data_IF_622240428403
#
_entry.id   IF_622240428403
#
_cell.length_a   1.000
_cell.length_b   1.000
_cell.length_c   1.000
_cell.angle_alpha   90.00
_cell.angle_beta   90.00
_cell.angle_gamma   90.00
#
_symmetry.space_group_name_H-M   'P 1'
#
loop_
_entity.id
_entity.type
_entity.pdbx_description
1 polymer ?
#
# COMPACT_ATOMS: atom_id res chain seq x y z
N UNK A 1 -15.15 2.40 4.26
CA UNK A 1 -15.18 3.61 3.39
C UNK A 1 -14.86 4.74 4.10
N UNK A 2 -13.61 5.76 3.96
CA UNK A 2 -13.29 7.10 4.59
C UNK A 2 -12.77 7.42 3.03
N UNK A 3 -12.60 8.74 2.94
CA UNK A 3 -12.63 9.88 1.62
C UNK A 3 -11.27 10.10 2.20
N UNK A 4 -10.22 10.06 0.98
CA UNK A 4 -8.73 10.78 0.62
C UNK A 4 -9.26 11.73 0.01
N UNK A 5 -8.94 12.76 0.86
CA UNK A 5 -8.69 14.37 0.22
C UNK A 5 -7.08 14.62 -0.70
N UNK A 6 -7.53 14.60 -2.10
CA UNK A 6 -6.14 15.20 -2.74
C UNK A 6 -5.86 16.71 -2.47
N UNK A 7 -4.55 16.63 -2.04
CA UNK A 7 -3.73 18.07 -2.05
C UNK A 7 -3.27 18.66 -3.17
N UNK A 8 -4.16 19.60 -3.86
CA UNK A 8 -3.58 19.90 -5.21
C UNK A 8 -1.60 21.09 -4.81
N UNK A 9 -0.72 20.80 -5.64
CA UNK A 9 0.61 21.14 -5.91
C UNK A 9 0.55 22.65 -5.99
N UNK A 10 0.60 23.18 -5.02
CA UNK A 10 0.80 24.82 -5.01
C UNK A 10 2.13 25.27 -4.77
N UNK A 11 2.34 25.87 -6.00
CA UNK A 11 3.68 26.67 -6.10
C UNK A 11 3.87 27.31 -4.89
N UNK A 12 4.45 27.42 -3.72
CA UNK A 12 5.10 28.46 -2.81
C UNK A 12 6.03 29.55 -3.24
N UNK A 13 5.46 30.69 -3.83
CA UNK A 13 6.21 31.77 -3.83
C UNK A 13 7.57 32.09 -2.87
N UNK A 14 8.54 32.48 -3.33
CA UNK A 14 10.07 32.88 -2.77
C UNK A 14 9.68 33.99 -1.56
N UNK A 15 9.17 34.63 -1.83
CA UNK A 15 8.82 35.71 -1.10
C UNK A 15 8.36 35.40 0.66
N UNK A 16 7.75 34.06 0.77
CA UNK A 16 6.88 33.94 1.93
C UNK A 16 7.83 33.02 2.66
N UNK A 17 9.17 32.23 1.96
CA UNK A 17 9.91 31.88 2.63
C UNK A 17 11.49 32.58 3.51
N UNK A 18 11.64 33.75 3.24
CA UNK A 18 12.21 34.81 3.30
C UNK A 18 11.47 35.78 4.91
N UNK A 19 10.25 35.55 4.73
CA UNK A 19 9.62 35.70 6.20
C UNK A 19 10.04 35.18 7.62
N UNK A 20 9.73 33.76 7.31
CA UNK A 20 10.29 32.55 8.14
C UNK A 20 11.22 33.09 8.79
N UNK A 21 12.30 33.13 7.95
CA UNK A 21 14.06 33.52 8.44
C UNK A 21 14.14 34.61 9.36
N UNK A 22 13.38 35.44 8.96
CA UNK A 22 13.48 36.69 9.84
C UNK A 22 12.87 37.07 11.35
N UNK A 23 12.00 36.23 11.66
CA UNK A 23 11.46 35.76 12.72
C UNK A 23 11.75 34.92 13.73
N UNK A 24 12.46 33.97 13.25
CA UNK A 24 13.00 33.40 13.99
C UNK A 24 13.99 33.08 14.88
N UNK A 25 14.47 34.45 14.87
CA UNK A 25 16.06 34.62 16.36
C UNK A 25 15.51 35.51 16.72
N UNK A 26 14.61 34.47 18.03
CA UNK A 26 14.39 35.72 19.27
C UNK A 26 13.56 35.07 20.38
N UNK A 27 14.09 34.16 21.41
CA UNK A 27 13.48 34.05 22.94
C UNK A 27 14.11 32.64 23.68
N UNK A 28 15.23 32.70 23.61
CA UNK A 28 15.64 31.48 24.94
C UNK A 28 15.82 32.70 26.38
N UNK A 29 14.47 32.36 27.09
CA UNK A 29 15.04 32.81 28.77
C UNK A 29 14.06 31.30 29.61
N UNK A 30 14.94 30.75 30.07
CA UNK A 30 14.49 30.46 31.59
C UNK A 30 13.47 29.72 32.09
N UNK A 31 13.12 28.62 32.27
CA UNK A 31 12.10 28.30 33.65
C UNK A 31 12.71 26.91 34.10
N UNK A 32 13.60 26.95 35.27
CA UNK A 32 13.94 25.88 36.22
C UNK A 32 12.67 25.89 37.24
N UNK A 33 12.12 24.52 36.98
CA UNK A 33 11.94 23.70 38.16
C UNK A 33 12.54 22.29 38.34
N UNK A 34 12.86 22.08 39.97
CA UNK A 34 13.59 21.53 40.20
C UNK A 34 12.73 20.57 41.01
N UNK A 35 12.49 19.32 40.59
CA UNK A 35 12.40 18.06 42.01
C UNK A 35 12.90 16.71 41.34
N UNK A 36 13.45 16.33 42.47
CA UNK A 36 14.31 15.61 42.18
C UNK A 36 14.52 13.70 41.98
N UNK A 37 14.80 13.62 41.41
CA UNK A 37 15.68 11.98 41.90
C UNK A 37 16.55 11.52 40.74
N UNK A 38 17.97 11.20 41.88
CA UNK A 38 19.20 11.10 41.09
C UNK A 38 19.14 9.24 40.85
N UNK A 39 19.58 9.77 39.13
CA UNK A 39 20.42 8.35 38.73
C UNK A 39 21.07 9.09 37.73
N UNK A 40 22.46 9.09 37.68
CA UNK A 40 23.25 9.28 37.01
C UNK A 40 24.08 8.24 36.58
N UNK A 41 23.74 7.90 35.16
CA UNK A 41 24.98 6.56 34.26
C UNK A 41 24.52 7.89 33.10
N UNK A 42 25.61 8.17 32.91
CA UNK A 42 26.28 9.04 31.60
C UNK A 42 26.56 8.08 30.53
N UNK A 43 25.62 7.65 30.18
CA UNK A 43 26.01 6.01 28.93
C UNK A 43 26.77 7.28 27.85
N UNK A 44 28.05 6.40 27.39
CA UNK A 44 28.79 6.80 26.60
C UNK A 44 28.12 6.81 25.56
N UNK A 45 28.44 7.66 24.35
CA UNK A 45 27.61 7.47 22.56
C UNK A 45 28.34 6.14 21.95
N UNK A 46 29.14 5.94 22.39
CA UNK A 46 29.59 4.76 21.66
C UNK A 46 29.05 3.53 22.00
N UNK A 47 28.00 3.21 23.68
CA UNK A 47 27.65 2.31 24.12
C UNK A 47 26.25 2.46 23.42
N UNK A 48 25.52 3.13 23.39
CA UNK A 48 24.16 3.09 23.12
C UNK A 48 24.10 2.70 21.34
N UNK A 49 25.69 3.60 20.81
CA UNK A 49 25.60 3.22 19.43
C UNK A 49 25.96 1.68 19.44
N UNK A 50 26.48 1.18 20.26
CA UNK A 50 26.87 -0.82 19.86
C UNK A 50 25.58 -1.19 20.16
N UNK A 51 24.69 -0.78 21.48
CA UNK A 51 23.46 -1.17 21.85
C UNK A 51 22.55 -1.68 20.90
N UNK A 52 22.46 -0.17 19.52
CA UNK A 52 21.22 -0.53 18.40
C UNK A 52 21.68 -1.36 17.72
N UNK A 53 22.90 -1.31 17.07
CA UNK A 53 23.34 -2.13 16.12
C UNK A 53 23.36 -3.67 16.45
N UNK A 54 23.94 -4.39 17.82
CA UNK A 54 23.24 -5.66 18.32
C UNK A 54 22.13 -6.06 18.37
N UNK A 55 20.63 -5.02 18.62
CA UNK A 55 19.54 -5.03 18.59
C UNK A 55 18.80 -5.08 16.81
N UNK A 56 19.36 -4.23 16.17
CA UNK A 56 19.22 -4.45 14.45
C UNK A 56 19.35 -6.01 14.05
N UNK A 57 20.92 -6.15 14.37
CA UNK A 57 21.52 -7.76 14.05
C UNK A 57 20.47 -8.84 14.88
N UNK A 58 20.35 -8.98 15.99
CA UNK A 58 19.54 -9.87 16.58
C UNK A 58 18.07 -9.74 16.32
N UNK A 59 17.48 -8.64 15.59
CA UNK A 59 15.98 -8.57 15.02
C UNK A 59 16.37 -9.40 13.52
N UNK A 60 17.53 -8.87 12.74
CA UNK A 60 17.81 -9.93 11.51
C UNK A 60 17.90 -11.15 11.79
N UNK A 61 18.66 -11.41 12.37
CA UNK A 61 18.76 -12.96 12.48
C UNK A 61 17.75 -13.76 13.43
N UNK A 62 17.00 -13.33 13.94
CA UNK A 62 15.93 -14.45 14.66
C UNK A 62 14.84 -13.50 13.44
N UNK A 63 14.27 -13.13 12.23
CA UNK A 63 13.70 -12.77 11.28
C UNK A 63 13.80 -14.09 10.47
N UNK A 64 15.55 -14.13 9.99
CA UNK A 64 16.15 -14.79 9.22
C UNK A 64 15.29 -16.47 9.71
N UNK A 65 15.43 -16.77 11.14
CA UNK A 65 15.60 -18.30 11.41
C UNK A 65 13.87 -18.85 11.32
N UNK A 66 12.88 -17.41 11.94
CA UNK A 66 12.05 -17.78 11.85
C UNK A 66 11.33 -17.61 11.11
N UNK A 67 11.22 -16.85 9.66
CA UNK A 67 10.68 -16.84 8.38
C UNK A 67 11.07 -18.15 7.31
N UNK A 68 12.62 -18.61 7.97
CA UNK A 68 12.85 -19.75 6.93
C UNK A 68 11.66 -21.11 7.50
N UNK A 69 11.42 -21.09 8.57
CA UNK A 69 10.23 -22.06 8.98
C UNK A 69 8.81 -21.50 8.17
N UNK A 70 8.83 -20.28 8.02
CA UNK A 70 7.54 -20.18 6.80
C UNK A 70 7.64 -20.38 5.43
N UNK A 71 9.01 -20.32 4.78
CA UNK A 71 9.29 -21.19 3.72
C UNK A 71 9.07 -22.42 3.45
N UNK A 72 9.76 -23.09 4.58
CA UNK A 72 9.71 -24.50 4.76
C UNK A 72 8.21 -25.02 4.51
N UNK A 73 7.37 -24.48 5.72
CA UNK A 73 5.63 -24.74 5.32
C UNK A 73 5.05 -24.42 4.33
N UNK A 74 5.52 -23.25 3.49
CA UNK A 74 5.00 -23.06 2.41
C UNK A 74 5.65 -24.40 0.78
N UNK A 75 6.58 -24.22 0.95
CA UNK A 75 7.81 -25.47 0.16
C UNK A 75 6.37 -26.76 0.29
N UNK A 76 6.16 -26.92 1.52
CA UNK A 76 5.10 -28.39 2.07
C UNK A 76 3.80 -28.46 1.57
N UNK A 77 2.99 -27.46 1.96
CA UNK A 77 1.80 -27.06 0.92
C UNK A 77 1.76 -27.12 -0.58
N UNK A 78 3.14 -26.66 -1.00
CA UNK A 78 2.89 -26.75 -2.65
C UNK A 78 3.65 -27.98 -3.29
N UNK A 79 3.97 -28.82 -2.12
CA UNK A 79 4.53 -29.96 -2.78
C UNK A 79 3.16 -31.46 -3.30
N UNK A 80 2.51 -30.96 -3.30
CA UNK A 80 1.26 -31.69 -3.91
C UNK A 80 0.47 -31.10 -5.30
N UNK A 81 1.09 -29.83 -5.12
CA UNK A 81 0.64 -28.73 -6.06
C UNK A 81 0.91 -29.68 -7.87
N UNK A 82 0.13 -30.56 -8.62
CA UNK A 82 0.93 -30.26 -9.98
C UNK A 82 1.07 -29.33 -11.24
N UNK A 83 1.71 -29.63 -12.27
CA UNK A 83 2.09 -28.57 -12.77
C UNK A 83 1.41 -27.55 -13.35
N UNK A 84 -0.17 -28.15 -13.91
CA UNK A 84 -1.46 -27.62 -14.38
C UNK A 84 -2.15 -26.58 -13.61
N UNK A 85 -2.01 -27.08 -12.21
CA UNK A 85 -2.55 -26.41 -10.87
C UNK A 85 -1.83 -25.12 -10.38
N UNK A 86 -0.33 -25.22 -11.08
CA UNK A 86 0.27 -23.98 -10.06
C UNK A 86 -0.13 -22.53 -10.96
N UNK A 87 -0.70 -22.51 -12.06
CA UNK A 87 -1.15 -21.31 -12.73
C UNK A 87 -2.77 -20.82 -12.51
N UNK A 88 -3.06 -21.67 -11.83
CA UNK A 88 -4.74 -21.19 -10.87
C UNK A 88 -4.78 -20.81 -9.55
N UNK A 89 -4.65 -19.44 -9.56
CA UNK A 89 -5.10 -18.82 -8.43
C UNK A 89 -5.97 -19.43 -7.00
N UNK A 90 -6.74 -19.92 -7.41
CA UNK A 90 -8.19 -20.64 -6.68
C UNK A 90 -7.12 -22.07 -5.82
N UNK A 91 -6.20 -22.30 -6.53
CA UNK A 91 -5.19 -23.60 -5.78
C UNK A 91 -4.07 -23.38 -5.02
N UNK A 92 -3.55 -21.99 -5.66
CA UNK A 92 -2.63 -21.31 -5.09
C UNK A 92 -2.82 -20.07 -3.71
N UNK A 93 -3.67 -19.60 -3.57
CA UNK A 93 -4.15 -18.22 -2.65
C UNK A 93 -3.75 -18.97 -1.60
N UNK A 94 -4.48 -20.44 -1.11
CA UNK A 94 -3.90 -20.26 0.25
C UNK A 94 -2.24 -20.21 0.56
N UNK A 95 -2.00 -21.60 -0.03
CA UNK A 95 -0.22 -21.16 0.28
C UNK A 95 0.45 -20.03 0.20
N UNK A 96 0.45 -19.21 -0.79
CA UNK A 96 1.15 -18.09 -0.98
C UNK A 96 0.25 -16.86 0.23
N UNK A 97 -0.97 -16.89 0.20
CA UNK A 97 -1.75 -15.79 1.47
C UNK A 97 -0.82 -16.36 2.62
N UNK A 98 -0.58 -17.82 3.19
CA UNK A 98 -0.19 -18.24 4.44
C UNK A 98 1.61 -17.24 4.46
N UNK A 99 2.42 -18.07 3.44
CA UNK A 99 3.47 -17.20 3.06
C UNK A 99 3.56 -15.46 3.64
N UNK A 100 2.55 -14.94 2.89
CA UNK A 100 2.79 -13.56 3.03
C UNK A 100 2.43 -12.97 4.41
N UNK A 101 1.48 -13.60 4.88
CA UNK A 101 0.91 -13.21 6.40
C UNK A 101 2.35 -14.53 7.18
N UNK A 102 2.70 -14.86 7.03
CA UNK A 102 3.63 -15.75 8.16
C UNK A 102 5.12 -14.68 8.21
N UNK A 103 5.11 -14.16 6.73
CA UNK A 103 6.45 -13.29 6.51
C UNK A 103 5.80 -11.39 7.68
N UNK A 104 4.67 -11.39 7.13
CA UNK A 104 4.61 -10.18 8.04
C UNK A 104 4.29 -10.07 9.20
N UNK A 105 3.80 -11.49 9.80
CA UNK A 105 3.33 -11.69 11.68
C UNK A 105 4.43 -11.96 12.38
N UNK A 106 5.71 -12.18 11.73
CA UNK A 106 7.15 -12.18 12.39
C UNK A 106 7.62 -10.72 12.60
N UNK A 107 7.66 -10.19 10.78
CA UNK A 107 8.22 -8.81 11.54
C UNK A 107 7.43 -8.00 12.07
N UNK A 108 6.26 -8.10 12.04
CA UNK A 108 5.24 -7.36 13.82
C UNK A 108 5.73 -8.00 14.84
N UNK A 109 5.88 -9.16 14.87
CA UNK A 109 5.91 -9.65 16.29
C UNK A 109 7.34 -9.59 16.56
N UNK A 110 8.56 -8.91 15.93
CA UNK A 110 9.64 -8.87 16.00
C UNK A 110 10.38 -7.23 15.94
N UNK A 111 8.94 -6.47 15.66
CA UNK A 111 9.48 -4.65 15.22
C UNK A 111 10.33 -4.66 14.55
N UNK A 112 10.31 -5.82 13.50
CA UNK A 112 11.18 -5.77 11.90
C UNK A 112 10.44 -5.11 10.94
N UNK A 113 10.88 -4.07 10.30
CA UNK A 113 9.78 -3.68 9.81
C UNK A 113 9.12 -4.49 8.15
N UNK A 114 8.18 -4.15 7.72
CA UNK A 114 7.23 -4.88 6.59
C UNK A 114 7.01 -3.47 5.79
N UNK A 115 7.24 -4.11 4.24
CA UNK A 115 8.06 -5.02 3.42
C UNK A 115 9.54 -5.12 4.05
N UNK A 116 10.30 -5.86 3.85
CA UNK A 116 11.83 -6.03 3.65
C UNK A 116 12.55 -6.48 2.80
N UNK A 117 13.50 -6.68 3.11
CA UNK A 117 14.49 -7.34 1.46
C UNK A 117 14.66 -8.87 1.72
N UNK A 118 14.62 -9.55 2.65
CA UNK A 118 14.17 -10.82 3.09
C UNK A 118 12.89 -11.99 2.99
N UNK A 119 11.74 -10.71 2.97
CA UNK A 119 10.24 -11.20 2.62
C UNK A 119 10.38 -10.85 0.90
N UNK A 120 10.90 -9.62 0.92
CA UNK A 120 10.92 -9.50 -0.88
C UNK A 120 11.57 -10.98 -1.61
N UNK A 121 12.68 -11.34 -1.40
CA UNK A 121 13.71 -12.27 -1.70
C UNK A 121 12.39 -14.04 -1.54
N UNK A 122 11.92 -14.22 -0.70
CA UNK A 122 11.18 -15.36 -0.35
C UNK A 122 9.80 -15.41 -1.48
N UNK A 123 9.49 -14.18 -1.50
CA UNK A 123 8.10 -13.63 -2.82
C UNK A 123 9.18 -14.01 -4.20
N UNK A 124 10.23 -13.06 -4.34
CA UNK A 124 10.47 -13.96 -5.51
C UNK A 124 10.77 -14.93 -5.72
N UNK A 125 11.80 -15.69 -4.94
CA UNK A 125 11.92 -16.81 -5.14
C UNK A 125 10.83 -18.11 -5.30
N UNK A 126 9.53 -17.67 -5.01
CA UNK A 126 8.08 -18.19 -5.01
C UNK A 126 8.32 -18.12 -6.17
N UNK A 127 8.50 -17.22 -6.95
CA UNK A 127 7.76 -17.03 -8.40
C UNK A 127 8.68 -17.37 -9.61
N UNK A 128 10.00 -17.58 -9.04
CA UNK A 128 10.48 -18.16 -9.83
C UNK A 128 10.88 -19.55 -9.69
N UNK A 129 10.36 -20.29 -8.38
CA UNK A 129 10.45 -21.36 -8.31
C UNK A 129 9.02 -22.52 -8.80
N UNK A 130 8.02 -21.71 -8.59
CA UNK A 130 6.41 -22.19 -9.07
C UNK A 130 6.33 -21.71 -10.05
N UNK A 131 6.07 -20.42 -10.40
CA UNK A 131 5.24 -19.68 -11.46
C UNK A 131 6.17 -19.03 -12.32
N UNK A 132 7.39 -19.54 -12.81
CA UNK A 132 8.15 -18.53 -13.84
C UNK A 132 7.52 -19.20 -15.35
N UNK A 133 6.49 -20.63 -15.64
CA UNK A 133 6.10 -20.86 -16.71
C UNK A 133 4.66 -20.02 -17.19
N UNK A 134 4.16 -19.87 -15.84
CA UNK A 134 2.91 -19.31 -15.41
C UNK A 134 2.46 -17.39 -17.00
N UNK A 135 1.82 -18.02 -17.83
CA UNK A 135 1.16 -16.64 -18.62
C UNK A 135 0.82 -16.37 -18.00
N UNK A 136 0.52 -15.13 -17.67
CA UNK A 136 -0.63 -14.38 -17.02
C UNK A 136 -2.03 -13.89 -18.37
N UNK A 137 -2.63 -14.71 -18.27
CA UNK A 137 -4.07 -14.77 -18.92
C UNK A 137 -4.20 -13.64 -18.60
N UNK A 138 -3.84 -12.07 -18.81
CA UNK A 138 -4.92 -10.82 -17.93
C UNK A 138 -5.90 -11.03 -19.06
N UNK A 139 -7.40 -11.23 -18.28
CA UNK A 139 -8.20 -10.58 -17.97
C UNK A 139 -7.98 -9.09 -17.54
N UNK A 140 -6.62 -8.41 -18.15
CA UNK A 140 -7.17 -7.21 -17.47
C UNK A 140 -8.39 -6.55 -17.96
N UNK A 141 -9.32 -6.52 -16.66
CA UNK A 141 -10.10 -5.69 -16.60
C UNK A 141 -9.37 -4.43 -17.34
N UNK A 142 -9.31 -3.73 -18.29
CA UNK A 142 -8.60 -2.65 -19.13
C UNK A 142 -9.95 -1.91 -18.82
N UNK A 143 -9.72 -0.61 -18.39
CA UNK A 143 -10.55 0.73 -18.85
C UNK A 143 -10.79 0.49 -20.05
N UNK A 144 -12.06 0.42 -20.41
CA UNK A 144 -12.42 0.88 -22.14
C UNK A 144 -11.38 2.12 -22.87
N UNK A 145 -10.99 1.94 -24.35
CA UNK A 145 -10.38 2.98 -24.84
C UNK A 145 -11.15 3.93 -24.35
N UNK A 146 -10.41 5.44 -24.02
CA UNK A 146 -11.12 6.91 -23.61
C UNK A 146 -12.17 7.31 -24.68
N UNK A 147 -12.21 7.14 -25.95
CA UNK A 147 -13.15 7.23 -27.01
C UNK A 147 -13.96 6.86 -26.75
N UNK A 148 -14.07 5.21 -26.12
CA UNK A 148 -15.09 4.21 -25.69
C UNK A 148 -16.40 4.63 -24.89
N UNK A 149 -14.99 4.98 -23.65
CA UNK A 149 -15.80 5.09 -22.41
C UNK A 149 -16.66 6.71 -22.72
N UNK A 150 -15.68 8.04 -23.11
CA UNK A 150 -16.51 9.40 -23.88
C UNK A 150 -17.79 9.15 -24.21
N UNK A 151 -17.45 8.32 -25.41
CA UNK A 151 -19.08 7.84 -26.49
C UNK A 151 -20.16 7.31 -25.18
N UNK A 152 -20.05 6.13 -24.61
CA UNK A 152 -20.61 5.40 -23.38
C UNK A 152 -21.25 6.56 -22.60
N UNK A 153 -20.56 7.63 -21.70
CA UNK A 153 -21.04 8.41 -21.14
C UNK A 153 -21.50 9.56 -21.75
N UNK A 154 -21.76 9.78 -23.05
CA UNK A 154 -22.09 11.22 -24.34
C UNK A 154 -23.43 10.45 -24.20
N UNK A 155 -23.29 9.23 -24.82
CA UNK A 155 -24.58 8.74 -25.11
C UNK A 155 -26.37 9.10 -24.20
N UNK A 156 -25.76 8.66 -23.31
CA UNK A 156 -27.04 8.86 -22.34
C UNK A 156 -27.17 9.92 -21.93
N UNK A 157 -26.41 11.10 -21.92
CA UNK A 157 -26.28 12.65 -21.91
C UNK A 157 -27.48 13.33 -22.75
N UNK A 158 -27.54 12.81 -24.12
CA UNK A 158 -27.76 13.25 -25.46
C UNK A 158 -28.81 12.65 -25.54
N UNK A 159 -28.98 11.12 -24.92
CA UNK A 159 -30.30 10.58 -25.89
C UNK A 159 -31.50 10.64 -24.34
N UNK A 160 -30.86 10.70 -23.29
CA UNK A 160 -32.12 11.12 -21.88
C UNK A 160 -33.03 12.25 -22.61
N UNK A 161 -32.48 13.59 -22.42
CA UNK A 161 -33.27 14.42 -22.81
C UNK A 161 -34.39 14.95 -24.28
N UNK A 162 -33.28 13.64 -25.06
CA UNK A 162 -34.13 13.74 -26.59
C UNK A 162 -35.19 12.95 -26.25
N UNK A 163 -35.30 11.61 -25.73
CA UNK A 163 -36.40 11.36 -25.32
C UNK A 163 -37.34 11.60 -24.21
N UNK A 164 -36.77 12.75 -23.54
CA UNK A 164 -37.92 13.39 -22.80
C UNK A 164 -38.90 14.24 -23.69
N UNK A 165 -38.24 14.65 -24.62
CA UNK A 165 -38.48 16.15 -25.29
C UNK A 165 -39.70 15.38 -26.59
N UNK A 166 -39.26 14.45 -26.60
CA UNK A 166 -40.41 13.70 -27.73
C UNK A 166 -41.35 13.17 -27.19
N UNK A 167 -41.11 12.57 -25.70
CA UNK A 167 -42.44 12.38 -25.06
C UNK A 167 -43.48 13.08 -24.58
N UNK A 168 -42.96 14.43 -24.48
CA UNK A 168 -43.66 15.77 -24.44
C UNK A 168 -43.87 16.66 -25.56
N UNK A 169 -43.32 16.50 -26.06
CA UNK A 169 -43.72 16.98 -27.72
C UNK A 169 -45.19 15.81 -28.28
N UNK A 170 -44.90 15.01 -27.71
CA UNK A 170 -46.20 13.60 -28.49
C UNK A 170 -47.41 13.66 -27.33
N UNK A 171 -47.25 14.00 -25.93
CA UNK A 171 -48.14 14.07 -24.91
C UNK A 171 -48.62 15.12 -25.69
N UNK A 172 -48.11 16.67 -26.01
CA UNK A 172 -48.72 17.67 -26.14
C UNK A 172 -49.82 17.62 -27.57
N UNK A 173 -49.47 16.77 -28.24
CA UNK A 173 -50.05 16.67 -29.55
C UNK A 173 -51.49 15.52 -29.17
N UNK A 174 -51.31 14.47 -28.47
CA UNK A 174 -52.08 13.76 -28.09
C UNK A 174 -53.35 14.35 -27.23
N UNK A 175 -53.41 15.67 -26.88
CA UNK A 175 -54.62 16.79 -26.30
C UNK A 175 -55.13 17.67 -27.58
N UNK A 176 -54.79 17.25 -28.91
CA UNK A 176 -55.35 17.93 -29.99
C UNK A 176 -56.07 17.00 -30.77
N UNK A 177 -57.45 16.07 -29.94
CA UNK A 177 -58.14 15.53 -30.49
C UNK A 177 -59.33 15.89 -29.75
N UNK A 178 -60.24 17.09 -30.39
CA UNK A 178 -61.60 17.49 -30.55
C UNK A 178 -62.54 15.96 -30.11
#
# INVERSE_FOLDING_TARGET
MAPSAQKGSGRLSRGLLLLWALLGTGLCHTGTEVEGFTQDARMSPTVAVFNWTVRAQLKEEAYTNLTQQCWEYFVDMMRNVTASELCEWKVISRPYSFLQYCLEAWADHLHYGYPNTLAEQYIFQSHHRYFHHCTLQHQVYFDPPEDVLLAMIIAPICLIPFLVTLVIWRSKDGKAQP
#
